data_IF_962563988663
#
_entry.id   IF_962563988663
#
_cell.length_a   1.000
_cell.length_b   1.000
_cell.length_c   1.000
_cell.angle_alpha   90.00
_cell.angle_beta   90.00
_cell.angle_gamma   90.00
#
_symmetry.space_group_name_H-M   'P 1'
#
loop_
_entity.id
_entity.type
_entity.pdbx_description
1 polymer ?
#
# COMPACT_ATOMS: atom_id res chain seq x y z
N UNK A 1 -17.73 -63.86 -45.88
CA UNK A 1 -17.89 -62.90 -46.53
C UNK A 1 -17.41 -61.84 -45.32
N UNK A 2 -18.07 -60.58 -46.02
CA UNK A 2 -17.10 -59.07 -45.46
C UNK A 2 -17.97 -58.48 -44.21
N UNK A 3 -17.89 -58.13 -43.60
CA UNK A 3 -17.50 -56.42 -42.70
C UNK A 3 -19.01 -56.30 -42.02
N UNK A 4 -19.68 -55.20 -41.09
CA UNK A 4 -19.58 -53.79 -41.13
C UNK A 4 -19.72 -53.64 -39.93
N UNK A 5 -19.34 -52.86 -38.41
CA UNK A 5 -17.83 -52.10 -38.33
C UNK A 5 -18.54 -51.06 -36.73
N UNK A 6 -17.49 -49.72 -37.58
CA UNK A 6 -18.16 -48.81 -36.18
C UNK A 6 -17.02 -49.03 -34.64
N UNK A 7 -16.15 -47.75 -34.34
CA UNK A 7 -15.81 -47.76 -32.89
C UNK A 7 -16.58 -46.09 -32.28
N UNK A 8 -15.93 -45.73 -31.11
CA UNK A 8 -16.22 -45.98 -29.79
C UNK A 8 -16.88 -44.40 -29.18
N UNK A 9 -17.31 -44.14 -27.81
CA UNK A 9 -16.79 -43.29 -27.09
C UNK A 9 -17.29 -43.90 -25.50
N UNK A 10 -16.21 -43.06 -24.38
CA UNK A 10 -16.63 -42.35 -23.45
C UNK A 10 -17.66 -42.13 -22.96
N UNK A 11 -17.88 -41.85 -21.77
CA UNK A 11 -17.16 -40.91 -20.82
C UNK A 11 -17.66 -41.25 -18.90
N UNK A 12 -17.04 -41.24 -17.99
CA UNK A 12 -16.26 -40.10 -17.84
C UNK A 12 -15.72 -40.82 -16.11
N UNK A 13 -14.38 -40.51 -15.50
CA UNK A 13 -14.60 -40.01 -14.00
C UNK A 13 -13.09 -39.60 -13.85
N UNK A 14 -12.25 -39.14 -14.55
CA UNK A 14 -10.42 -38.36 -14.80
C UNK A 14 -10.65 -37.04 -13.93
N UNK A 15 -10.98 -36.27 -13.19
CA UNK A 15 -10.33 -34.72 -12.50
C UNK A 15 -11.07 -35.07 -11.35
N UNK A 16 -10.01 -35.20 -10.01
CA UNK A 16 -10.42 -34.79 -8.90
C UNK A 16 -9.58 -34.63 -7.39
N UNK A 17 -8.11 -35.44 -8.35
CA UNK A 17 -7.14 -35.80 -7.53
C UNK A 17 -5.82 -35.85 -8.09
N UNK A 18 -5.88 -34.66 -8.23
CA UNK A 18 -4.41 -34.27 -9.28
C UNK A 18 -4.30 -32.81 -8.05
N UNK A 19 -4.57 -31.69 -7.62
CA UNK A 19 -4.32 -30.40 -7.34
C UNK A 19 -3.62 -30.79 -6.19
N UNK A 20 -4.07 -30.88 -5.04
CA UNK A 20 -3.61 -31.25 -3.82
C UNK A 20 -1.84 -31.08 -3.35
N UNK A 21 -1.48 -32.02 -4.38
CA UNK A 21 0.01 -32.69 -3.46
C UNK A 21 1.26 -31.68 -4.15
N UNK A 22 1.56 -30.75 -4.36
CA UNK A 22 2.37 -30.08 -5.07
C UNK A 22 3.05 -28.96 -3.77
N UNK A 23 2.34 -28.34 -3.40
CA UNK A 23 2.37 -27.47 -2.55
C UNK A 23 3.24 -27.39 -0.64
N UNK A 24 3.12 -28.83 -0.50
CA UNK A 24 3.46 -29.08 0.61
C UNK A 24 4.68 -29.75 1.22
N UNK A 25 4.77 -30.63 -0.09
CA UNK A 25 5.89 -31.82 0.33
C UNK A 25 7.48 -31.76 -0.36
N UNK A 26 8.17 -30.76 -1.02
CA UNK A 26 9.26 -30.61 -1.66
C UNK A 26 9.43 -29.51 -0.51
N UNK A 27 10.88 -29.99 0.45
CA UNK A 27 12.03 -28.97 1.01
C UNK A 27 12.81 -28.10 -0.14
N UNK A 28 12.62 -26.56 0.04
CA UNK A 28 13.24 -25.94 -0.23
C UNK A 28 14.84 -26.17 -0.57
N UNK A 29 15.21 -26.49 -2.04
CA UNK A 29 16.37 -26.77 -2.58
C UNK A 29 17.31 -25.86 -1.96
N UNK A 30 18.60 -26.62 -0.66
CA UNK A 30 19.73 -25.86 -0.52
C UNK A 30 20.57 -24.71 -1.66
N UNK A 31 20.61 -23.82 -2.52
CA UNK A 31 21.42 -23.61 -2.79
C UNK A 31 22.48 -23.49 -2.72
N UNK A 32 24.26 -23.73 -3.07
CA UNK A 32 24.91 -23.38 -2.21
C UNK A 32 25.73 -21.96 -3.33
N UNK A 33 25.12 -21.07 -2.60
CA UNK A 33 25.48 -19.38 -2.80
C UNK A 33 27.02 -19.18 -2.35
N UNK A 34 27.32 -18.58 -3.10
CA UNK A 34 29.27 -18.04 -2.92
C UNK A 34 28.97 -16.67 -1.95
N UNK A 35 29.54 -17.35 -0.69
CA UNK A 35 29.78 -16.09 -0.06
C UNK A 35 30.63 -14.46 -0.44
N UNK A 36 31.13 -14.87 -1.37
CA UNK A 36 31.44 -13.46 -1.69
C UNK A 36 30.40 -12.10 -2.42
N UNK A 37 29.34 -13.34 -2.97
CA UNK A 37 28.06 -12.87 -3.60
C UNK A 37 27.36 -12.21 -2.54
N UNK A 38 27.03 -13.07 -1.38
CA UNK A 38 26.14 -12.45 -0.68
C UNK A 38 26.70 -11.58 0.43
N UNK A 39 28.25 -11.21 0.45
CA UNK A 39 28.66 -10.16 1.57
C UNK A 39 28.63 -8.91 0.62
N UNK A 40 28.54 -9.11 -0.81
CA UNK A 40 28.51 -7.69 -1.47
C UNK A 40 27.08 -7.22 -1.54
N UNK A 41 26.05 -8.30 -1.66
CA UNK A 41 24.27 -8.07 -1.65
C UNK A 41 24.26 -7.27 -0.71
N UNK A 42 25.03 -7.95 1.18
CA UNK A 42 24.62 -7.24 2.16
C UNK A 42 24.63 -5.98 2.44
N UNK A 43 26.20 -5.77 1.51
CA UNK A 43 26.90 -4.05 1.79
C UNK A 43 25.97 -3.33 0.93
N UNK A 44 25.63 -3.59 0.07
CA UNK A 44 24.36 -2.92 -0.98
C UNK A 44 22.94 -2.38 -0.53
N UNK A 45 22.66 -3.52 -0.03
CA UNK A 45 21.47 -3.43 0.70
C UNK A 45 21.76 -2.35 2.21
N UNK A 46 22.60 -2.22 2.79
CA UNK A 46 23.36 -1.15 3.59
C UNK A 46 23.48 -0.08 3.22
N UNK A 47 23.80 0.06 2.23
CA UNK A 47 24.22 1.33 1.20
C UNK A 47 22.94 1.91 1.08
N UNK A 48 22.28 1.57 0.89
CA UNK A 48 20.31 1.49 0.13
C UNK A 48 20.04 1.95 1.32
N UNK A 49 19.55 1.28 2.09
CA UNK A 49 19.35 1.93 3.56
C UNK A 49 19.65 2.62 4.13
N UNK A 50 20.79 3.23 4.57
CA UNK A 50 21.39 4.36 4.78
C UNK A 50 21.29 5.59 3.67
N UNK A 51 20.98 5.16 2.53
CA UNK A 51 21.17 6.33 1.80
C UNK A 51 19.55 6.95 2.12
N UNK A 52 18.39 5.89 2.45
CA UNK A 52 16.74 6.05 1.91
C UNK A 52 16.94 6.68 3.63
N UNK A 53 17.21 6.11 5.21
CA UNK A 53 17.12 6.88 5.94
C UNK A 53 17.73 8.22 5.95
N UNK A 54 18.88 9.00 5.14
CA UNK A 54 19.18 10.36 5.39
C UNK A 54 18.34 10.91 4.55
N UNK A 55 17.59 10.46 3.87
CA UNK A 55 16.46 11.13 3.09
C UNK A 55 15.16 11.59 3.77
N UNK A 56 14.89 10.63 4.48
CA UNK A 56 13.52 10.48 5.38
C UNK A 56 13.94 11.51 6.49
N UNK A 57 15.00 11.50 7.29
CA UNK A 57 15.65 12.27 8.02
C UNK A 57 16.19 13.91 8.10
N UNK A 58 16.23 13.98 6.59
CA UNK A 58 16.28 15.49 6.01
C UNK A 58 15.63 16.43 6.53
N UNK A 59 15.28 17.37 6.98
CA UNK A 59 14.48 18.99 7.11
C UNK A 59 14.14 19.38 5.93
N UNK A 60 13.81 19.00 4.79
CA UNK A 60 13.31 20.24 3.33
C UNK A 60 12.11 21.18 3.88
N UNK A 61 11.78 22.18 3.16
CA UNK A 61 11.10 23.04 3.36
C UNK A 61 9.66 22.24 3.61
N UNK A 62 8.89 23.58 3.48
CA UNK A 62 7.10 23.00 3.89
C UNK A 62 6.69 22.29 2.32
N UNK A 63 7.46 22.21 1.31
CA UNK A 63 6.63 20.81 0.47
C UNK A 63 6.86 19.59 0.81
N UNK A 64 8.10 19.20 1.43
CA UNK A 64 8.70 18.32 1.67
C UNK A 64 7.43 17.19 2.52
N UNK A 65 6.04 17.74 3.14
CA UNK A 65 5.52 16.98 3.54
C UNK A 65 4.99 15.82 2.90
N UNK A 66 4.44 16.32 1.61
CA UNK A 66 3.67 15.28 0.50
C UNK A 66 4.91 13.83 0.02
N UNK A 67 5.78 14.48 -0.21
CA UNK A 67 6.82 13.83 -0.71
C UNK A 67 7.64 12.51 0.67
N UNK A 68 7.77 12.74 1.67
CA UNK A 68 7.93 12.22 2.75
C UNK A 68 6.81 10.93 2.94
N UNK A 69 5.22 11.60 2.61
CA UNK A 69 4.42 10.55 2.80
C UNK A 69 4.29 9.28 1.53
N UNK A 70 4.65 10.24 0.41
CA UNK A 70 5.00 8.75 -0.93
C UNK A 70 5.94 8.02 -0.53
N UNK A 71 7.07 8.52 0.18
CA UNK A 71 8.40 7.71 0.36
C UNK A 71 7.81 6.64 0.86
N UNK A 72 7.45 6.83 2.07
CA UNK A 72 6.64 6.37 3.28
C UNK A 72 5.74 5.08 2.76
N UNK A 73 4.70 5.65 2.19
CA UNK A 73 3.59 4.84 1.48
C UNK A 73 4.90 3.97 0.49
N UNK A 74 5.69 4.18 -0.49
CA UNK A 74 6.61 3.34 -1.14
C UNK A 74 7.03 2.65 -0.44
N UNK A 75 8.02 2.48 0.55
CA UNK A 75 8.48 1.69 1.44
C UNK A 75 7.66 0.26 2.08
N UNK A 76 6.31 0.96 2.63
CA UNK A 76 5.53 -0.01 2.85
C UNK A 76 5.21 -0.87 2.25
N UNK A 77 4.30 -0.53 0.68
CA UNK A 77 3.93 -1.01 -0.48
C UNK A 77 5.28 -2.03 -0.51
N UNK A 78 6.11 -2.23 -0.42
CA UNK A 78 7.47 -2.97 -0.88
C UNK A 78 7.87 -3.49 0.38
N UNK A 79 7.03 -3.72 1.63
CA UNK A 79 7.70 -4.35 3.08
C UNK A 79 9.03 -4.22 3.42
N UNK A 80 9.44 -3.08 3.56
CA UNK A 80 10.66 -2.53 3.38
C UNK A 80 10.87 -1.78 4.92
N UNK A 81 9.34 -0.96 5.34
CA UNK A 81 9.03 -0.13 6.56
C UNK A 81 9.78 -0.96 7.82
N UNK A 82 10.05 -2.48 7.80
CA UNK A 82 10.90 -2.64 9.06
C UNK A 82 12.09 -2.32 8.74
N UNK A 83 12.98 -1.75 8.30
CA UNK A 83 13.86 -0.83 8.38
C UNK A 83 14.06 0.52 8.78
N UNK A 84 12.99 1.08 9.08
CA UNK A 84 12.50 2.29 8.80
C UNK A 84 11.70 2.79 10.15
N UNK A 85 11.34 2.02 10.65
CA UNK A 85 10.30 2.15 11.92
C UNK A 85 10.13 3.52 12.63
N UNK A 86 11.65 3.59 13.13
CA UNK A 86 11.66 5.09 13.57
C UNK A 86 11.32 6.48 13.03
N UNK A 87 11.99 6.32 11.71
CA UNK A 87 11.88 7.37 10.57
C UNK A 87 10.23 7.64 10.32
N UNK A 88 9.93 6.39 10.16
CA UNK A 88 8.49 6.40 9.96
C UNK A 88 8.05 6.80 11.04
N UNK A 89 7.79 6.50 12.31
CA UNK A 89 7.49 6.79 13.33
C UNK A 89 7.22 8.46 13.73
N UNK A 90 8.58 9.03 13.52
CA UNK A 90 8.75 10.22 14.01
C UNK A 90 8.19 10.76 12.64
N UNK A 91 8.12 10.59 11.27
CA UNK A 91 7.64 11.66 10.39
C UNK A 91 5.82 11.49 10.26
N UNK A 92 5.27 10.07 10.70
CA UNK A 92 3.84 10.62 10.85
C UNK A 92 3.03 10.67 11.98
N UNK A 93 4.11 10.73 13.41
CA UNK A 93 3.43 11.73 14.56
C UNK A 93 3.54 13.37 14.43
N UNK A 94 4.70 13.55 13.51
CA UNK A 94 4.80 15.28 12.91
C UNK A 94 3.35 15.24 12.14
N UNK A 95 3.08 14.70 11.39
CA UNK A 95 2.03 14.81 10.43
C UNK A 95 0.49 14.71 11.33
N UNK A 96 0.57 13.83 12.18
CA UNK A 96 -0.66 13.49 13.26
C UNK A 96 -0.51 15.18 14.04
N UNK A 97 0.74 15.94 14.52
CA UNK A 97 0.41 16.84 15.19
C UNK A 97 -0.46 18.12 14.51
N UNK A 98 0.41 18.08 13.15
CA UNK A 98 -0.48 19.21 12.39
C UNK A 98 -1.73 18.63 11.37
N UNK A 99 -2.18 17.56 12.11
CA UNK A 99 -3.35 16.94 11.69
C UNK A 99 -4.31 17.60 12.54
N UNK A 100 -3.98 17.77 13.63
CA UNK A 100 -4.94 18.34 14.96
C UNK A 100 -5.48 19.56 14.35
N UNK A 101 -4.23 20.22 13.81
CA UNK A 101 -4.70 21.78 13.50
C UNK A 101 -5.23 22.18 12.46
N UNK A 102 -5.30 20.81 11.26
CA UNK A 102 -6.28 21.11 10.00
C UNK A 102 -7.54 20.93 9.94
N UNK A 103 -8.10 22.62 9.90
CA UNK A 103 -9.51 22.59 9.56
C UNK A 103 -10.20 22.49 8.55
N UNK A 104 -11.75 22.41 8.21
CA UNK A 104 -12.24 22.48 7.05
C UNK A 104 -11.75 23.28 5.84
N UNK A 105 -10.89 24.53 6.16
CA UNK A 105 -9.87 25.44 4.94
C UNK A 105 -8.75 25.08 4.76
N UNK A 106 -7.88 23.90 5.25
CA UNK A 106 -6.81 23.46 5.37
C UNK A 106 -6.56 23.60 3.90
N UNK A 107 -4.94 23.54 4.24
CA UNK A 107 -4.14 23.28 2.30
C UNK A 107 -3.73 21.85 2.11
N UNK A 108 -3.67 22.18 1.20
CA UNK A 108 -3.53 20.12 0.56
C UNK A 108 -4.71 19.99 -0.61
N UNK A 109 -3.91 19.22 -1.37
CA UNK A 109 -5.19 18.68 -2.26
C UNK A 109 -5.94 17.62 -1.86
N UNK A 110 -6.50 16.67 -2.66
CA UNK A 110 -7.44 15.09 -2.50
C UNK A 110 -6.15 14.01 -1.94
N UNK A 111 -5.00 13.89 -2.77
CA UNK A 111 -4.05 12.73 -2.93
C UNK A 111 -3.66 13.09 -1.74
N UNK A 112 -2.86 14.42 -1.36
CA UNK A 112 -2.36 14.40 0.02
C UNK A 112 -3.06 14.21 1.14
N UNK A 113 -4.25 14.51 1.56
CA UNK A 113 -5.01 14.37 2.66
C UNK A 113 -5.53 13.34 2.82
N UNK A 114 -6.03 12.62 1.37
CA UNK A 114 -6.45 11.36 1.84
C UNK A 114 -5.12 9.95 2.04
N UNK A 115 -4.17 10.24 0.99
CA UNK A 115 -2.64 9.91 1.74
C UNK A 115 -2.54 9.94 3.14
N UNK A 116 -2.69 10.87 4.14
CA UNK A 116 -2.02 11.35 5.37
C UNK A 116 -3.40 10.92 6.27
N UNK A 117 -4.23 11.01 5.77
CA UNK A 117 -5.18 10.25 6.33
C UNK A 117 -4.82 8.78 6.37
N UNK A 118 -5.05 7.46 5.84
CA UNK A 118 -4.59 6.15 5.35
C UNK A 118 -3.22 6.03 5.91
N UNK A 119 -2.02 6.53 5.91
CA UNK A 119 -1.25 6.43 6.37
C UNK A 119 -1.09 6.44 8.31
N UNK A 120 -1.45 7.37 8.75
CA UNK A 120 -2.46 7.87 9.96
C UNK A 120 -2.77 6.94 10.86
N UNK A 121 -3.76 6.38 9.71
CA UNK A 121 -4.71 5.26 10.72
C UNK A 121 -4.53 3.88 10.55
N UNK A 122 -3.34 3.65 9.73
CA UNK A 122 -2.67 2.41 9.32
C UNK A 122 -1.42 2.08 10.55
N UNK A 123 -1.19 3.15 11.28
CA UNK A 123 0.23 3.09 12.17
C UNK A 123 -1.06 3.28 13.37
N UNK A 124 -2.69 3.84 13.73
CA UNK A 124 -3.28 3.50 14.92
C UNK A 124 -3.52 4.56 15.05
N UNK A 125 -3.69 5.79 14.46
CA UNK A 125 -3.51 7.36 14.60
C UNK A 125 -5.02 7.38 15.07
N UNK A 126 -5.70 7.85 15.58
CA UNK A 126 -7.29 8.37 15.88
C UNK A 126 -7.55 9.89 15.37
N UNK A 127 -6.71 9.96 14.19
CA UNK A 127 -7.73 10.82 13.16
C UNK A 127 -9.25 10.95 12.08
N UNK A 128 -9.79 12.27 12.32
CA UNK A 128 -11.02 12.59 12.24
C UNK A 128 -11.24 12.20 10.13
N UNK A 129 -12.32 12.03 10.27
CA UNK A 129 -12.66 12.18 8.41
C UNK A 129 -12.81 13.20 8.35
N UNK A 130 -13.20 14.18 9.10
CA UNK A 130 -13.77 16.01 8.58
C UNK A 130 -13.17 16.31 7.75
N UNK A 131 -11.50 16.57 7.91
CA UNK A 131 -10.76 17.26 6.80
C UNK A 131 -11.06 16.53 5.00
N UNK A 132 -11.76 15.84 4.83
CA UNK A 132 -12.30 15.31 3.74
C UNK A 132 -13.42 15.67 3.61
N UNK A 133 -14.25 16.61 4.35
CA UNK A 133 -15.23 17.50 3.88
C UNK A 133 -15.58 18.19 3.11
N UNK A 134 -13.64 19.41 3.46
CA UNK A 134 -13.35 20.03 2.29
C UNK A 134 -13.51 19.90 0.60
N UNK A 135 -13.59 18.54 0.45
CA UNK A 135 -13.89 17.83 -1.01
C UNK A 135 -15.21 17.93 -1.14
N UNK A 136 -16.32 17.81 -0.04
CA UNK A 136 -17.77 17.99 -0.57
C UNK A 136 -18.24 19.47 -1.29
N UNK A 137 -19.34 19.27 -1.62
CA UNK A 137 -20.25 20.22 -2.38
C UNK A 137 -21.44 20.71 -1.22
N UNK A 138 -21.89 21.55 -1.86
CA UNK A 138 -23.04 22.13 -0.74
C UNK A 138 -24.14 20.50 -0.35
N UNK A 139 -24.07 20.01 -1.33
CA UNK A 139 -25.46 18.85 -1.94
C UNK A 139 -25.10 17.60 -0.88
N UNK A 140 -23.53 17.74 0.24
CA UNK A 140 -23.36 16.74 0.94
C UNK A 140 -22.68 15.86 -0.25
N UNK A 141 -22.40 15.58 -1.54
CA UNK A 141 -21.16 15.06 -2.14
C UNK A 141 -19.99 15.42 -2.09
N UNK A 142 -18.98 14.61 -3.00
CA UNK A 142 -18.18 15.03 -3.69
C UNK A 142 -18.27 15.95 -4.63
N UNK A 143 -17.28 16.71 -5.25
CA UNK A 143 -17.08 17.71 -5.86
C UNK A 143 -17.09 17.40 -7.07
N UNK A 144 -17.62 17.63 -8.23
CA UNK A 144 -17.44 17.22 -9.82
C UNK A 144 -16.07 17.27 -10.07
N UNK A 145 -15.25 17.97 -9.77
CA UNK A 145 -14.08 18.48 -10.61
C UNK A 145 -13.63 17.51 -10.46
N UNK A 146 -13.45 17.01 -8.63
CA UNK A 146 -12.72 15.54 -8.48
C UNK A 146 -12.66 14.43 -9.85
N UNK A 147 -13.52 14.95 -10.76
CA UNK A 147 -13.85 13.36 -11.38
C UNK A 147 -12.17 13.05 -12.76
N UNK A 148 -11.27 14.22 -11.90
CA UNK A 148 -10.19 14.82 -13.11
C UNK A 148 -9.09 14.33 -12.42
N UNK A 149 -9.72 14.28 -10.88
CA UNK A 149 -8.17 13.72 -10.40
C UNK A 149 -7.89 12.44 -10.00
N UNK A 150 -7.42 11.45 -10.92
CA UNK A 150 -7.58 10.09 -11.12
C UNK A 150 -6.74 9.81 -9.61
N UNK A 151 -5.54 10.73 -9.46
CA UNK A 151 -4.71 10.20 -8.37
C UNK A 151 -5.31 10.49 -6.87
N UNK A 152 -6.10 11.53 -6.93
CA UNK A 152 -6.73 12.37 -5.64
C UNK A 152 -7.98 10.94 -5.64
N UNK A 153 -8.59 10.41 -6.04
CA UNK A 153 -9.70 9.41 -6.00
C UNK A 153 -8.83 8.13 -5.77
N UNK A 154 -8.08 7.55 -6.22
CA UNK A 154 -7.08 6.37 -5.62
C UNK A 154 -7.30 6.48 -4.28
N UNK A 155 -6.27 7.13 -3.89
CA UNK A 155 -5.76 7.66 -2.70
C UNK A 155 -6.96 7.78 -1.10
N UNK A 156 -8.47 8.51 -2.15
CA UNK A 156 -9.57 8.45 -1.59
C UNK A 156 -10.39 6.91 -1.40
N UNK A 157 -10.09 6.16 -2.09
CA UNK A 157 -10.57 4.78 -2.54
C UNK A 157 -9.55 3.94 -1.34
N UNK A 158 -8.55 4.41 -1.52
CA UNK A 158 -7.65 3.38 -0.48
C UNK A 158 -7.98 3.66 1.05
N UNK A 159 -8.43 5.27 1.57
CA UNK A 159 -8.51 5.52 2.82
C UNK A 159 -10.31 5.04 3.24
N UNK A 160 -10.91 5.01 2.19
CA UNK A 160 -12.18 4.70 2.74
C UNK A 160 -12.14 3.48 3.47
N UNK A 161 -11.48 2.68 3.04
CA UNK A 161 -11.62 0.99 3.13
C UNK A 161 -10.68 0.96 5.20
N UNK A 162 -10.24 2.34 5.75
CA UNK A 162 -9.80 2.41 6.88
C UNK A 162 -11.18 3.06 7.61
N UNK A 163 -12.10 3.20 7.26
CA UNK A 163 -13.67 3.73 8.09
C UNK A 163 -14.20 3.23 9.07
N UNK A 164 -14.24 3.73 10.26
CA UNK A 164 -15.01 2.86 11.22
C UNK A 164 -16.49 3.40 11.48
N UNK A 165 -17.50 3.02 12.12
CA UNK A 165 -18.75 3.28 12.47
C UNK A 165 -19.38 4.64 12.82
N UNK A 166 -20.11 5.57 12.20
CA UNK A 166 -20.46 6.63 12.24
C UNK A 166 -19.42 7.87 11.48
N UNK A 167 -18.86 7.07 10.34
CA UNK A 167 -18.02 7.93 9.26
C UNK A 167 -18.86 7.96 7.97
N UNK A 168 -20.16 8.47 7.53
CA UNK A 168 -20.82 8.10 7.23
C UNK A 168 -20.21 9.01 5.62
N UNK A 169 -19.22 9.41 5.66
CA UNK A 169 -18.17 10.38 4.65
C UNK A 169 -17.41 9.32 3.45
N UNK A 170 -16.89 8.18 4.42
CA UNK A 170 -16.08 7.09 3.93
C UNK A 170 -16.58 5.40 3.44
#
# INVERSE_FOLDING_TARGET
MNAVGFSPTSELNTTEKEFDNILYSTPLKKTSTNEDILSTQQYELQHAVKKIRTILANKSGKDDGLEKLIMIDTIKRLALDHYFQEEIAAILAAHNSEWCTLDEEGGGDLHEVALRFRLLRQEGYHVTCDALNKFKGKNGKFKQELSKDTRGLMSLFEASHLGIQGEDIL
#
